data_IF_293513294518
#
_entry.id   IF_293513294518
#
_cell.length_a   1.000
_cell.length_b   1.000
_cell.length_c   1.000
_cell.angle_alpha   90.00
_cell.angle_beta   90.00
_cell.angle_gamma   90.00
#
_symmetry.space_group_name_H-M   'P 1'
#
loop_
_entity.id
_entity.type
_entity.pdbx_description
1 polymer ?
#
# COMPACT_ATOMS: atom_id res chain seq x y z
N UNK A 1 38.03 -11.54 48.44
CA UNK A 1 39.67 -11.06 47.02
C UNK A 1 38.36 -10.76 46.00
N UNK A 2 38.09 -9.86 45.27
CA UNK A 2 37.43 -9.05 44.34
C UNK A 2 38.84 -9.00 43.15
N UNK A 3 37.71 -9.60 41.90
CA UNK A 3 38.49 -9.38 40.85
C UNK A 3 37.80 -8.10 40.25
N UNK A 4 38.80 -7.37 39.37
CA UNK A 4 38.14 -5.87 38.70
C UNK A 4 37.65 -6.42 37.62
N UNK A 5 36.71 -5.83 36.95
CA UNK A 5 36.02 -5.63 35.70
C UNK A 5 37.05 -4.71 34.89
N UNK A 6 37.58 -5.46 33.17
CA UNK A 6 38.04 -4.82 32.71
C UNK A 6 37.34 -3.71 31.77
N UNK A 7 37.79 -1.74 32.00
CA UNK A 7 36.85 -0.67 30.99
C UNK A 7 37.28 -1.18 29.42
N UNK A 8 36.58 -0.93 28.29
CA UNK A 8 37.36 -0.37 27.17
C UNK A 8 37.19 0.90 26.74
N UNK A 9 38.20 0.81 26.32
CA UNK A 9 39.42 2.10 26.36
C UNK A 9 38.45 3.00 25.16
N UNK A 10 38.45 4.14 25.29
CA UNK A 10 37.76 5.21 24.47
C UNK A 10 38.93 5.78 23.37
N UNK A 11 39.03 5.94 22.32
CA UNK A 11 39.45 6.32 21.28
C UNK A 11 39.16 8.03 21.17
N UNK A 12 39.95 8.89 21.00
CA UNK A 12 39.43 10.47 21.36
C UNK A 12 38.93 10.81 19.64
N UNK A 13 38.26 11.72 19.95
CA UNK A 13 37.56 12.74 18.65
C UNK A 13 38.23 13.12 17.68
N UNK A 14 38.14 13.79 16.51
CA UNK A 14 38.87 14.85 16.39
C UNK A 14 38.02 16.04 16.46
N UNK A 15 38.88 16.89 16.77
CA UNK A 15 38.45 18.78 16.89
C UNK A 15 38.02 18.97 16.14
N UNK A 16 36.68 20.05 16.21
CA UNK A 16 36.02 20.38 14.83
C UNK A 16 37.50 21.80 13.89
N UNK A 17 36.98 22.37 12.93
CA UNK A 17 37.80 23.20 12.39
C UNK A 17 37.02 24.53 12.31
N UNK A 18 37.69 25.96 12.27
CA UNK A 18 37.38 26.91 12.49
C UNK A 18 35.93 27.72 11.91
N UNK A 19 35.00 28.33 12.34
CA UNK A 19 34.04 28.93 11.81
C UNK A 19 34.87 29.91 10.87
N UNK A 20 34.55 30.12 9.67
CA UNK A 20 34.69 31.44 8.84
C UNK A 20 33.22 32.25 8.74
N UNK A 21 33.94 33.38 9.22
CA UNK A 21 33.03 35.15 9.38
C UNK A 21 32.91 35.74 7.90
N UNK A 22 32.04 36.02 7.42
CA UNK A 22 32.00 36.69 5.98
C UNK A 22 31.18 37.71 6.67
N UNK A 23 30.99 38.93 5.85
CA UNK A 23 30.02 40.19 6.70
C UNK A 23 28.70 40.37 6.00
N UNK A 24 27.66 40.93 6.30
CA UNK A 24 26.46 41.69 6.20
C UNK A 24 26.59 41.76 5.18
N UNK A 25 25.61 41.39 3.71
CA UNK A 25 25.11 42.13 2.84
C UNK A 25 23.62 43.16 3.39
N UNK A 26 23.65 44.62 3.30
CA UNK A 26 22.71 45.68 3.23
C UNK A 26 21.51 44.89 2.52
N UNK A 27 20.42 45.17 3.17
CA UNK A 27 18.75 45.12 2.36
C UNK A 27 18.63 46.45 1.02
N UNK A 28 18.13 45.79 0.47
CA UNK A 28 17.23 47.02 0.01
C UNK A 28 15.90 46.72 -0.25
N UNK A 29 14.77 47.75 -0.44
CA UNK A 29 13.58 47.77 -0.13
C UNK A 29 12.90 46.97 -1.48
N UNK A 30 11.92 46.34 -1.85
CA UNK A 30 10.94 45.86 -2.68
C UNK A 30 10.12 46.88 -2.91
N UNK A 31 9.82 47.04 -3.73
CA UNK A 31 8.22 48.27 -3.97
C UNK A 31 6.96 47.28 -3.21
N UNK A 32 5.93 47.95 -3.20
CA UNK A 32 4.52 47.09 -3.00
C UNK A 32 4.22 47.73 -4.61
N UNK A 33 3.89 46.27 -4.94
CA UNK A 33 3.06 45.39 -6.36
C UNK A 33 1.44 45.63 -5.86
N UNK A 34 0.77 46.54 -6.01
CA UNK A 34 -1.02 46.69 -6.20
C UNK A 34 -1.03 45.80 -7.26
N UNK A 35 -1.84 44.50 -6.50
CA UNK A 35 -2.64 43.38 -7.39
C UNK A 35 -3.68 44.40 -7.92
N UNK A 36 -3.62 44.31 -9.32
CA UNK A 36 -5.09 45.20 -10.29
C UNK A 36 -5.43 43.98 -10.40
N UNK A 37 -7.04 43.67 -10.45
CA UNK A 37 -8.22 43.14 -10.50
C UNK A 37 -8.48 43.04 -12.29
N UNK A 38 -8.67 42.28 -12.36
CA UNK A 38 -9.11 41.25 -14.24
C UNK A 38 -10.17 41.98 -14.42
N UNK A 39 -10.82 42.71 -15.41
CA UNK A 39 -12.29 42.67 -15.55
C UNK A 39 -13.04 41.55 -15.75
N UNK A 40 -14.40 41.95 -15.40
CA UNK A 40 -15.58 41.14 -15.68
C UNK A 40 -15.46 40.98 -17.40
N UNK A 41 -15.65 39.86 -18.27
CA UNK A 41 -16.52 39.87 -19.39
C UNK A 41 -17.50 39.12 -19.71
N UNK A 42 -18.49 39.59 -19.88
CA UNK A 42 -20.14 39.60 -19.68
C UNK A 42 -20.53 38.56 -21.14
N UNK A 43 -21.10 37.51 -21.34
CA UNK A 43 -21.66 36.50 -21.92
C UNK A 43 -22.57 37.81 -22.55
N UNK A 44 -22.73 37.39 -24.37
CA UNK A 44 -24.15 37.55 -24.91
C UNK A 44 -24.74 36.47 -25.00
N UNK A 45 -26.00 36.90 -24.82
CA UNK A 45 -27.37 36.00 -24.82
C UNK A 45 -27.03 35.43 -26.46
N UNK A 46 -27.61 34.59 -26.87
CA UNK A 46 -28.28 34.17 -27.90
C UNK A 46 -29.60 34.20 -27.96
N UNK A 47 -29.83 34.91 -28.65
CA UNK A 47 -31.59 34.48 -30.04
C UNK A 47 -32.60 33.33 -29.83
N UNK A 48 -33.33 33.09 -29.41
CA UNK A 48 -34.31 31.78 -30.01
C UNK A 48 -34.78 32.16 -31.75
N UNK A 49 -34.39 31.01 -32.41
CA UNK A 49 -35.47 31.03 -33.63
C UNK A 49 -36.53 31.16 -33.70
N UNK A 50 -37.44 31.52 -34.85
CA UNK A 50 -38.91 31.73 -34.78
C UNK A 50 -39.39 30.05 -35.58
N UNK A 51 -40.61 29.72 -35.04
CA UNK A 51 -41.38 28.98 -35.37
C UNK A 51 -41.59 28.82 -36.78
N UNK A 52 -41.55 26.87 -37.36
CA UNK A 52 -41.67 27.10 -39.37
C UNK A 52 -43.48 26.73 -39.12
N UNK A 53 -43.61 27.45 -40.50
CA UNK A 53 -45.19 27.19 -41.21
C UNK A 53 -45.50 25.92 -41.16
N UNK A 54 -46.66 25.65 -40.66
CA UNK A 54 -47.45 23.83 -41.17
C UNK A 54 -47.40 23.95 -43.20
N UNK A 55 -47.60 22.75 -43.70
CA UNK A 55 -47.75 22.09 -44.32
C UNK A 55 -49.08 21.54 -44.85
N UNK A 56 -49.69 21.86 -46.05
CA UNK A 56 -51.17 22.25 -46.44
C UNK A 56 -51.58 20.54 -46.46
N UNK A 57 -52.66 20.34 -46.18
CA UNK A 57 -53.74 18.86 -45.95
C UNK A 57 -53.91 18.61 -47.62
N UNK A 58 -53.78 17.65 -48.38
CA UNK A 58 -54.83 17.22 -49.29
C UNK A 58 -54.60 15.21 -49.22
N UNK A 59 -56.09 14.56 -49.30
CA UNK A 59 -56.66 13.74 -49.52
C UNK A 59 -56.27 11.97 -49.29
N UNK A 60 -56.62 11.37 -48.39
CA UNK A 60 -56.80 9.92 -48.66
C UNK A 60 -56.92 9.80 -49.57
N UNK A 61 -56.41 8.63 -49.96
CA UNK A 61 -56.29 7.28 -51.08
C UNK A 61 -55.55 6.24 -50.56
N UNK A 62 -56.49 4.95 -49.82
CA UNK A 62 -56.22 3.56 -49.32
C UNK A 62 -56.06 2.87 -50.45
N UNK A 63 -54.81 1.96 -50.33
CA UNK A 63 -54.94 0.87 -51.46
C UNK A 63 -53.55 0.06 -50.89
N UNK A 64 -53.69 -0.93 -49.67
CA UNK A 64 -52.99 -2.16 -49.88
C UNK A 64 -51.38 -2.49 -49.29
N UNK A 65 -51.78 -3.92 -48.53
CA UNK A 65 -50.39 -4.07 -48.06
C UNK A 65 -49.45 -4.90 -48.40
N UNK A 66 -48.23 -4.39 -48.85
CA UNK A 66 -47.43 -5.12 -49.16
C UNK A 66 -46.00 -5.33 -47.98
N UNK A 67 -45.93 -6.74 -47.34
CA UNK A 67 -45.10 -6.58 -46.45
C UNK A 67 -43.50 -6.59 -47.16
N UNK A 68 -42.88 -5.50 -46.71
CA UNK A 68 -41.08 -5.73 -46.99
C UNK A 68 -40.49 -5.97 -45.21
N UNK A 69 -40.30 -7.56 -45.67
CA UNK A 69 -39.44 -8.00 -44.47
C UNK A 69 -38.09 -8.05 -44.70
N UNK A 70 -37.35 -6.55 -44.45
CA UNK A 70 -36.12 -6.08 -44.64
C UNK A 70 -35.83 -6.21 -43.04
N UNK A 71 -34.83 -6.78 -42.25
CA UNK A 71 -34.49 -6.35 -40.78
C UNK A 71 -33.69 -4.68 -40.96
N UNK A 72 -33.66 -4.26 -39.70
CA UNK A 72 -33.39 -3.18 -39.76
C UNK A 72 -31.88 -2.95 -39.80
N UNK A 73 -31.22 -2.47 -40.49
CA UNK A 73 -29.87 -2.22 -40.43
C UNK A 73 -29.41 -1.87 -38.90
N UNK A 74 -28.89 -3.14 -38.00
CA UNK A 74 -28.26 -2.78 -36.64
C UNK A 74 -27.09 -2.15 -37.11
N UNK A 75 -27.09 -0.65 -36.48
CA UNK A 75 -25.85 0.25 -36.53
C UNK A 75 -24.81 -0.88 -35.59
N UNK A 76 -23.58 -1.44 -36.16
CA UNK A 76 -22.50 -1.92 -35.69
C UNK A 76 -22.77 -1.09 -34.12
N UNK A 77 -22.82 -1.47 -33.23
CA UNK A 77 -22.54 -0.97 -32.03
C UNK A 77 -20.86 -0.78 -31.90
N UNK A 78 -20.00 -0.02 -32.09
CA UNK A 78 -19.01 0.50 -32.00
C UNK A 78 -17.93 -0.85 -30.84
N UNK A 79 -16.93 -1.45 -31.43
CA UNK A 79 -16.38 -2.75 -30.84
C UNK A 79 -16.00 -2.09 -29.10
N UNK A 80 -17.49 -3.21 -28.44
CA UNK A 80 -16.74 -2.74 -26.50
C UNK A 80 -15.52 -2.82 -26.77
N UNK A 81 -14.80 -2.26 -26.28
CA UNK A 81 -13.38 -2.60 -25.78
C UNK A 81 -13.45 -3.13 -24.27
N UNK A 82 -13.47 -4.26 -24.16
CA UNK A 82 -13.49 -4.61 -22.51
C UNK A 82 -12.70 -3.35 -21.57
N UNK A 83 -13.90 -3.59 -20.68
CA UNK A 83 -12.69 -2.50 -19.72
C UNK A 83 -11.81 -3.45 -19.36
N UNK A 84 -10.55 -2.58 -19.57
CA UNK A 84 -9.29 -3.12 -19.16
C UNK A 84 -9.58 -3.34 -17.39
N UNK A 85 -10.30 -2.73 -16.92
CA UNK A 85 -9.94 -2.83 -15.00
C UNK A 85 -11.04 -3.56 -14.58
N UNK A 86 -11.02 -4.16 -13.48
CA UNK A 86 -11.64 -5.21 -12.92
C UNK A 86 -13.17 -4.85 -12.66
N UNK A 87 -14.00 -6.39 -12.66
CA UNK A 87 -15.25 -5.23 -13.06
C UNK A 87 -16.16 -5.06 -11.31
N UNK A 88 -15.52 -5.24 -10.37
CA UNK A 88 -15.62 -4.99 -9.00
C UNK A 88 -15.46 -3.36 -8.39
N UNK A 89 -14.64 -2.96 -9.77
CA UNK A 89 -13.87 -1.59 -9.21
C UNK A 89 -14.64 -0.31 -9.83
N UNK A 90 -14.68 0.52 -9.33
CA UNK A 90 -15.46 1.81 -9.90
C UNK A 90 -14.66 2.97 -10.00
N UNK A 91 -14.90 3.71 -10.82
CA UNK A 91 -14.39 4.89 -10.91
C UNK A 91 -14.29 5.62 -9.62
N UNK A 92 -13.22 6.45 -9.56
CA UNK A 92 -13.37 7.42 -7.81
C UNK A 92 -13.88 8.44 -8.19
N UNK A 93 -14.57 8.72 -6.93
CA UNK A 93 -15.89 10.48 -6.98
C UNK A 93 -14.90 11.59 -7.73
N UNK A 94 -15.53 12.03 -8.33
CA UNK A 94 -14.75 13.27 -9.08
C UNK A 94 -14.50 14.23 -8.30
N UNK A 95 -15.12 14.54 -7.16
CA UNK A 95 -14.57 15.50 -6.19
C UNK A 95 -12.98 15.39 -5.61
N UNK A 96 -12.68 13.81 -5.56
CA UNK A 96 -11.93 13.07 -5.57
C UNK A 96 -10.22 14.09 -6.48
N UNK A 97 -10.75 14.16 -7.34
CA UNK A 97 -9.95 14.59 -8.13
C UNK A 97 -9.71 16.23 -8.40
N UNK A 98 -10.93 16.73 -7.99
CA UNK A 98 -11.11 18.13 -8.27
C UNK A 98 -10.45 18.50 -6.93
N UNK A 99 -10.52 18.51 -5.26
CA UNK A 99 -9.50 18.50 -4.46
C UNK A 99 -8.41 18.54 -4.78
N UNK A 100 -7.82 17.46 -5.49
CA UNK A 100 -6.42 17.20 -6.03
C UNK A 100 -5.42 17.94 -6.70
N UNK A 101 -6.89 18.94 -7.77
CA UNK A 101 -6.09 19.54 -8.95
C UNK A 101 -6.24 20.94 -7.88
N UNK A 102 -7.38 21.55 -6.97
CA UNK A 102 -7.34 22.84 -6.12
C UNK A 102 -6.22 23.16 -5.78
N UNK A 103 -5.71 21.60 -5.19
CA UNK A 103 -3.94 21.55 -4.17
C UNK A 103 -2.29 21.75 -4.89
N UNK A 104 -2.88 21.59 -6.27
CA UNK A 104 -1.57 21.41 -6.94
C UNK A 104 -0.95 19.64 -7.84
N UNK A 105 -2.08 19.03 -6.51
CA UNK A 105 -1.82 17.42 -7.10
C UNK A 105 -1.78 17.19 -8.47
N UNK A 106 -0.88 16.32 -8.97
CA UNK A 106 -0.33 15.99 -10.58
C UNK A 106 -0.48 14.38 -10.58
N UNK A 107 -0.95 13.72 -11.42
CA UNK A 107 -1.30 12.16 -11.69
C UNK A 107 -1.10 12.37 -13.26
N UNK A 108 -0.32 10.64 -13.99
CA UNK A 108 0.33 11.24 -15.29
C UNK A 108 -0.53 9.61 -15.75
N UNK A 109 -1.57 9.36 -16.50
CA UNK A 109 -1.64 8.04 -16.88
C UNK A 109 -2.29 7.00 -16.07
N UNK A 110 -2.58 7.42 -14.82
CA UNK A 110 -2.94 6.89 -13.77
C UNK A 110 -4.52 7.26 -13.51
N UNK A 111 -5.21 6.02 -12.59
CA UNK A 111 -6.96 6.35 -12.12
C UNK A 111 -7.43 5.69 -11.02
N UNK A 112 -7.46 6.59 -10.20
CA UNK A 112 -8.42 6.11 -9.26
C UNK A 112 -9.36 5.00 -8.79
N UNK A 113 -9.73 3.75 -8.73
CA UNK A 113 -10.86 3.10 -8.69
C UNK A 113 -11.29 2.43 -7.28
N UNK A 114 -12.54 2.43 -7.02
CA UNK A 114 -12.66 2.30 -5.70
C UNK A 114 -13.59 0.70 -5.49
N UNK A 115 -13.45 -0.69 -4.56
CA UNK A 115 -13.49 -1.39 -4.61
C UNK A 115 -14.35 -1.70 -3.39
N UNK A 116 -14.63 -3.26 -3.01
CA UNK A 116 -14.47 -3.75 -2.16
C UNK A 116 -13.86 -3.94 -1.36
N UNK A 117 -12.40 -3.68 -1.36
CA UNK A 117 -10.98 -3.76 -0.55
C UNK A 117 -10.65 -2.48 -0.22
N UNK A 118 -11.54 -1.29 -0.78
CA UNK A 118 -11.04 0.02 -0.86
C UNK A 118 -10.59 0.60 -1.77
N UNK A 119 -9.72 2.09 -1.56
CA UNK A 119 -9.22 2.32 -3.13
C UNK A 119 -8.07 1.74 -3.54
N UNK A 120 -7.79 1.85 -4.59
CA UNK A 120 -6.85 1.33 -5.21
C UNK A 120 -6.25 2.14 -6.68
N UNK A 121 -5.10 2.24 -7.83
CA UNK A 121 -4.25 2.95 -8.12
C UNK A 121 -4.20 1.99 -9.54
N UNK A 122 -4.71 2.63 -10.41
CA UNK A 122 -4.08 1.50 -12.44
C UNK A 122 -3.71 2.64 -12.75
N UNK A 123 -2.98 1.88 -14.15
CA UNK A 123 -2.37 2.48 -15.19
C UNK A 123 -3.83 2.29 -16.26
N UNK A 124 -3.58 3.96 -16.23
CA UNK A 124 -5.11 4.61 -17.82
C UNK A 124 -4.44 4.22 -19.14
N UNK A 125 -3.47 3.52 -19.19
CA UNK A 125 -2.38 3.76 -20.49
C UNK A 125 -1.69 2.71 -20.05
N UNK A 126 -0.64 2.01 -21.49
CA UNK A 126 0.58 0.92 -21.66
C UNK A 126 1.94 2.31 -21.32
N UNK A 127 2.37 1.38 -20.52
CA UNK A 127 3.81 2.13 -20.41
C UNK A 127 5.30 1.44 -20.57
N UNK A 128 5.55 2.15 -21.33
CA UNK A 128 6.72 1.09 -22.25
C UNK A 128 7.96 1.06 -21.11
N UNK A 129 8.86 0.08 -20.91
CA UNK A 129 9.72 -0.43 -19.86
C UNK A 129 11.04 1.05 -20.78
N UNK A 130 11.47 1.60 -19.73
CA UNK A 130 12.28 2.78 -19.80
C UNK A 130 13.43 2.65 -18.64
N UNK A 131 14.90 2.29 -19.27
CA UNK A 131 15.93 2.88 -18.58
C UNK A 131 15.88 3.48 -17.22
N UNK A 132 15.15 4.34 -17.20
CA UNK A 132 14.69 5.32 -15.89
C UNK A 132 13.99 5.15 -15.27
N UNK A 133 13.70 5.44 -13.94
CA UNK A 133 12.34 5.70 -13.15
C UNK A 133 11.58 6.39 -13.88
N UNK A 134 10.13 6.69 -14.24
CA UNK A 134 9.48 7.62 -14.76
C UNK A 134 7.97 8.02 -13.76
N UNK A 135 8.00 9.37 -13.35
CA UNK A 135 7.02 9.66 -12.56
C UNK A 135 5.64 9.57 -12.97
N UNK A 136 4.86 9.33 -11.96
CA UNK A 136 3.13 9.60 -12.24
C UNK A 136 2.40 9.90 -11.44
N UNK A 137 3.19 10.44 -10.63
CA UNK A 137 2.52 11.22 -9.65
C UNK A 137 3.45 12.43 -8.57
N UNK A 138 2.97 13.76 -8.52
CA UNK A 138 3.31 14.75 -7.79
C UNK A 138 2.81 15.50 -6.78
N UNK A 139 3.05 15.06 -5.34
CA UNK A 139 2.31 15.51 -4.36
C UNK A 139 2.94 16.02 -3.85
N UNK A 140 2.59 17.68 -3.36
CA UNK A 140 3.32 18.79 -2.74
C UNK A 140 3.15 18.72 -0.90
N UNK A 141 4.28 19.16 -0.50
CA UNK A 141 4.31 18.94 1.08
C UNK A 141 3.32 19.67 1.93
N UNK A 142 2.85 20.65 1.33
CA UNK A 142 1.27 21.72 1.42
C UNK A 142 0.04 20.48 1.59
N UNK A 143 0.22 19.54 1.16
CA UNK A 143 -1.02 18.60 1.26
C UNK A 143 -0.63 17.03 2.76
N UNK A 144 0.70 17.14 2.96
CA UNK A 144 0.78 16.09 3.41
C UNK A 144 0.25 16.54 5.41
N UNK A 145 0.71 15.69 5.95
CA UNK A 145 0.58 15.65 7.37
C UNK A 145 1.95 15.04 8.03
N UNK A 146 3.04 15.72 8.84
CA UNK A 146 4.38 15.53 8.94
C UNK A 146 4.73 15.64 10.50
N UNK A 147 5.38 14.50 10.80
CA UNK A 147 6.25 14.83 12.41
C UNK A 147 7.43 14.34 12.43
N UNK A 148 8.64 15.06 12.94
CA UNK A 148 9.28 14.35 13.41
C UNK A 148 9.94 13.24 14.24
N UNK A 149 10.58 12.48 14.22
CA UNK A 149 10.80 11.01 14.54
C UNK A 149 11.39 11.48 15.98
N UNK A 150 12.32 12.09 15.84
CA UNK A 150 13.27 12.43 17.21
C UNK A 150 13.20 14.12 17.60
N UNK A 151 13.71 14.52 18.50
CA UNK A 151 13.78 15.86 19.02
C UNK A 151 15.05 16.86 18.38
N UNK A 152 14.54 18.25 17.99
CA UNK A 152 13.27 18.81 18.24
C UNK A 152 11.91 18.34 17.35
N UNK A 153 10.78 18.27 18.34
CA UNK A 153 9.27 17.89 17.57
C UNK A 153 9.34 18.75 16.63
N UNK A 154 8.99 18.50 15.37
CA UNK A 154 8.99 19.45 14.16
C UNK A 154 7.12 18.87 13.22
N UNK A 155 6.69 19.65 12.91
CA UNK A 155 5.64 18.82 12.19
C UNK A 155 5.51 20.03 10.89
N UNK A 156 4.40 19.72 10.11
CA UNK A 156 3.52 20.55 9.09
C UNK A 156 2.15 20.29 8.89
N UNK A 157 1.39 20.44 8.20
CA UNK A 157 1.06 21.98 8.50
C UNK A 157 1.65 22.70 10.43
N UNK A 158 2.17 23.94 10.18
CA UNK A 158 2.12 23.99 11.62
C UNK A 158 0.78 24.78 11.93
N UNK A 159 -0.29 23.90 12.47
CA UNK A 159 -1.62 24.94 12.51
C UNK A 159 -1.91 24.75 14.01
N UNK A 160 -0.76 24.13 15.00
CA UNK A 160 -1.34 23.90 16.20
C UNK A 160 -1.22 25.80 17.06
N UNK A 161 -1.94 26.35 17.61
CA UNK A 161 -1.54 27.50 18.47
C UNK A 161 -0.64 27.12 19.42
N UNK A 162 0.46 27.65 19.98
CA UNK A 162 1.32 27.89 20.83
C UNK A 162 0.35 27.63 22.75
N UNK A 163 0.64 26.95 22.77
CA UNK A 163 0.02 26.35 24.72
C UNK A 163 -0.70 25.55 24.12
N UNK A 164 -1.20 24.99 23.10
CA UNK A 164 -2.22 23.77 22.65
C UNK A 164 -1.57 22.67 23.99
N UNK A 165 -3.07 21.93 24.00
CA UNK A 165 -2.51 20.85 25.35
C UNK A 165 -1.89 19.66 24.50
N UNK A 166 -1.83 19.50 23.11
CA UNK A 166 -1.63 18.35 22.19
C UNK A 166 -0.03 18.72 22.18
N UNK A 167 0.43 19.64 22.79
CA UNK A 167 2.47 19.88 22.68
C UNK A 167 3.10 18.67 24.12
N UNK A 168 1.65 19.26 25.02
CA UNK A 168 2.35 18.71 26.13
C UNK A 168 1.85 16.81 26.16
N UNK A 169 1.13 16.18 25.21
CA UNK A 169 0.99 15.15 24.31
C UNK A 169 2.33 14.66 23.84
N UNK A 170 2.57 15.45 22.63
CA UNK A 170 3.44 14.98 21.84
C UNK A 170 4.88 14.93 23.05
N UNK A 171 5.03 15.80 23.71
CA UNK A 171 6.08 16.33 24.46
C UNK A 171 6.68 14.88 25.52
N UNK A 172 5.08 14.48 25.91
CA UNK A 172 5.13 13.03 26.90
C UNK A 172 5.48 11.57 26.32
N UNK A 173 5.61 11.76 24.88
CA UNK A 173 5.93 10.31 24.17
C UNK A 173 7.36 10.28 23.72
N UNK A 174 7.39 8.93 23.30
CA UNK A 174 8.50 7.95 23.62
C UNK A 174 9.07 8.15 22.44
N UNK A 175 10.32 8.88 22.05
CA UNK A 175 11.02 9.06 20.51
C UNK A 175 11.48 7.91 19.65
N UNK A 176 11.34 6.96 19.89
CA UNK A 176 11.79 5.38 19.84
C UNK A 176 10.54 4.84 19.04
N UNK A 177 9.41 4.77 19.78
CA UNK A 177 8.04 4.10 19.92
C UNK A 177 7.38 4.79 19.28
N UNK A 178 6.34 6.21 19.81
CA UNK A 178 5.31 6.20 19.80
C UNK A 178 4.94 7.50 18.06
N UNK A 179 6.15 7.44 17.44
CA UNK A 179 5.67 8.80 16.04
C UNK A 179 4.00 8.56 15.84
N UNK A 180 3.76 7.21 15.42
CA UNK A 180 2.75 7.14 14.96
C UNK A 180 1.62 7.59 16.13
N UNK A 181 1.50 7.61 16.95
CA UNK A 181 0.23 8.36 18.39
C UNK A 181 0.69 9.70 18.20
N UNK A 182 1.89 10.45 17.77
CA UNK A 182 2.23 12.00 17.66
C UNK A 182 1.19 12.48 16.15
N UNK A 183 1.37 11.68 15.25
CA UNK A 183 0.87 11.37 13.99
C UNK A 183 -0.61 11.50 14.11
N UNK A 184 -0.89 10.74 14.78
CA UNK A 184 -2.15 10.56 14.69
C UNK A 184 -3.28 11.35 15.58
N UNK A 185 -2.40 12.07 16.98
CA UNK A 185 -3.01 13.28 17.73
C UNK A 185 -2.46 14.74 16.36
N UNK A 186 -2.27 14.55 15.51
CA UNK A 186 -2.23 15.58 14.68
C UNK A 186 -3.19 15.60 13.43
N UNK A 187 -3.34 14.30 13.33
CA UNK A 187 -4.19 14.16 12.40
C UNK A 187 -6.10 14.38 12.69
N UNK A 188 -6.32 13.98 13.91
CA UNK A 188 -7.32 14.44 14.55
C UNK A 188 -7.55 15.83 15.02
N UNK A 189 -6.55 16.71 14.91
CA UNK A 189 -6.70 18.27 15.09
C UNK A 189 -6.72 18.66 14.07
N UNK A 190 -6.22 18.11 12.80
CA UNK A 190 -6.30 18.99 11.21
C UNK A 190 -7.74 18.60 10.64
N UNK A 191 -8.63 17.76 11.13
CA UNK A 191 -10.39 17.23 10.97
C UNK A 191 -10.90 18.35 11.80
N UNK A 192 -10.04 19.14 12.88
CA UNK A 192 -11.23 20.09 13.56
C UNK A 192 -10.76 21.65 13.51
N UNK A 193 -9.70 21.22 12.24
CA UNK A 193 -9.02 23.08 12.20
C UNK A 193 -10.34 23.36 10.51
N UNK A 194 -10.91 24.21 10.62
CA UNK A 194 -11.85 24.96 9.54
C UNK A 194 -11.04 25.08 8.41
N UNK A 195 -11.43 24.94 6.82
CA UNK A 195 -10.58 24.67 5.50
C UNK A 195 -9.80 24.10 5.36
N UNK A 196 -9.33 22.73 6.38
CA UNK A 196 -8.33 22.33 6.20
C UNK A 196 -8.26 21.30 5.40
N UNK A 197 -7.70 20.55 4.62
CA UNK A 197 -7.19 20.09 3.26
C UNK A 197 -7.95 18.61 3.98
N UNK A 198 -7.73 17.99 5.21
CA UNK A 198 -7.64 17.01 5.73
C UNK A 198 -8.92 16.95 6.05
N UNK A 199 -9.98 18.13 6.32
CA UNK A 199 -11.36 17.87 6.19
C UNK A 199 -11.96 17.08 5.16
N UNK A 200 -11.41 17.78 3.70
CA UNK A 200 -11.76 17.02 2.21
C UNK A 200 -11.38 16.00 1.85
N UNK A 201 -10.30 15.39 2.26
CA UNK A 201 -9.71 14.01 2.28
C UNK A 201 -9.76 12.76 3.13
N UNK A 202 -11.11 13.59 4.35
CA UNK A 202 -11.06 12.53 4.88
C UNK A 202 -12.46 11.50 4.60
N UNK A 203 -13.10 12.16 3.61
CA UNK A 203 -14.42 11.34 3.50
C UNK A 203 -14.00 10.20 2.39
N UNK A 204 -12.51 10.41 1.89
CA UNK A 204 -11.84 9.19 0.96
C UNK A 204 -11.23 8.22 1.80
N UNK A 205 -11.17 8.61 3.14
CA UNK A 205 -10.66 7.33 4.00
C UNK A 205 -11.54 6.73 4.66
N UNK A 206 -10.93 4.91 4.74
CA UNK A 206 -12.25 3.93 5.29
C UNK A 206 -12.77 4.69 6.62
N UNK A 207 -13.89 4.56 6.53
CA UNK A 207 -14.50 5.05 8.19
C UNK A 207 -14.32 3.74 8.75
N UNK A 208 -15.07 3.72 10.32
CA UNK A 208 -14.12 2.95 11.68
C UNK A 208 -15.63 1.64 10.91
N UNK A 209 -15.99 1.16 10.44
CA UNK A 209 -16.63 -0.17 9.92
C UNK A 209 -15.82 -0.50 9.08
N UNK A 210 -15.40 -0.20 8.34
CA UNK A 210 -14.67 -0.15 6.82
C UNK A 210 -13.38 -0.17 6.89
N UNK A 211 -12.66 -0.45 8.40
CA UNK A 211 -11.04 -0.63 9.11
C UNK A 211 -10.89 -1.88 9.06
N UNK A 212 -9.54 -2.53 8.90
CA UNK A 212 -9.44 -3.50 9.32
C UNK A 212 -8.86 -3.98 10.41
N UNK A 213 -8.21 -3.16 10.63
CA UNK A 213 -7.17 -2.79 11.91
C UNK A 213 -7.94 -3.59 13.44
N UNK A 214 -7.32 -4.89 13.61
CA UNK A 214 -7.07 -5.58 15.16
C UNK A 214 -7.23 -4.19 15.83
N UNK A 215 -7.21 -3.06 16.06
CA UNK A 215 -7.55 -2.18 16.98
C UNK A 215 -8.55 -1.43 17.31
N UNK A 216 -9.18 -1.45 15.91
CA UNK A 216 -10.65 -1.36 16.32
C UNK A 216 -11.88 -2.95 16.48
N UNK A 217 -10.99 -4.21 16.41
CA UNK A 217 -11.63 -5.37 16.80
C UNK A 217 -12.27 -4.83 17.97
N UNK A 218 -13.43 -5.54 18.36
CA UNK A 218 -14.43 -5.54 19.30
C UNK A 218 -13.68 -6.78 20.50
N UNK A 219 -12.85 -6.04 21.59
CA UNK A 219 -12.71 -6.56 22.69
C UNK A 219 -13.47 -5.75 24.18
N UNK A 220 -13.93 -6.67 24.92
CA UNK A 220 -14.35 -6.21 26.91
C UNK A 220 -12.78 -6.26 27.28
N UNK A 221 -12.23 -5.10 26.96
CA UNK A 221 -11.40 -4.60 27.99
C UNK A 221 -11.53 -3.39 28.31
N UNK A 222 -11.37 -2.58 29.26
CA UNK A 222 -10.62 -1.51 30.06
C UNK A 222 -9.93 -0.69 29.84
N UNK A 223 -9.95 0.57 28.97
CA UNK A 223 -9.50 1.51 28.24
C UNK A 223 -8.69 2.25 29.27
N UNK A 224 -6.77 2.24 29.44
CA UNK A 224 -6.27 2.81 30.04
C UNK A 224 -6.51 4.48 30.30
N UNK A 225 -6.90 5.19 31.18
CA UNK A 225 -6.77 6.41 31.30
C UNK A 225 -6.11 7.82 30.72
N UNK A 226 -4.80 6.82 30.20
CA UNK A 226 -4.29 7.87 29.27
C UNK A 226 -4.89 8.28 27.92
N UNK A 227 -5.65 6.90 27.69
CA UNK A 227 -6.17 7.29 26.00
C UNK A 227 -7.39 7.82 26.26
N UNK A 228 -8.24 8.23 27.39
CA UNK A 228 -9.71 8.70 27.36
C UNK A 228 -9.38 10.11 28.09
N UNK A 229 -7.92 10.88 27.75
CA UNK A 229 -6.93 11.82 27.77
C UNK A 229 -6.61 12.39 26.53
N UNK A 230 -6.91 11.34 25.81
CA UNK A 230 -5.79 11.99 24.00
C UNK A 230 -7.12 12.23 22.91
N UNK A 231 -8.08 11.78 23.16
CA UNK A 231 -9.67 12.42 22.37
C UNK A 231 -10.88 11.81 23.59
N UNK A 232 -11.59 13.14 23.18
CA UNK A 232 -13.15 12.18 24.27
C UNK A 232 -13.97 11.30 23.47
N UNK A 233 -13.58 11.04 22.28
CA UNK A 233 -13.79 9.70 21.49
C UNK A 233 -13.19 8.29 21.56
N UNK A 234 -12.96 7.48 22.06
CA UNK A 234 -11.88 7.23 22.22
C UNK A 234 -12.06 5.94 20.50
N UNK A 235 -12.94 5.75 19.86
CA UNK A 235 -12.89 5.08 19.15
C UNK A 235 -12.39 6.22 17.46
N UNK A 236 -12.61 6.98 17.48
CA UNK A 236 -12.21 7.92 16.67
C UNK A 236 -10.92 8.26 16.99
N UNK A 237 -9.95 7.82 17.82
CA UNK A 237 -8.83 7.97 18.28
C UNK A 237 -8.09 6.95 17.76
N UNK A 238 -8.68 5.30 18.19
CA UNK A 238 -8.27 4.58 17.59
C UNK A 238 -8.01 4.09 15.71
N UNK A 239 -9.22 4.89 15.04
CA UNK A 239 -9.67 4.75 13.87
C UNK A 239 -7.84 5.60 13.29
N UNK A 240 -8.15 7.14 13.83
CA UNK A 240 -6.75 7.37 13.62
C UNK A 240 -5.65 7.02 13.75
N UNK A 241 -5.57 6.53 14.58
CA UNK A 241 -4.13 5.00 14.94
C UNK A 241 -4.31 4.56 14.07
N UNK A 242 -5.22 3.85 13.78
CA UNK A 242 -4.82 2.73 12.84
C UNK A 242 -4.58 3.29 11.39
N UNK A 243 -5.18 4.69 11.23
CA UNK A 243 -5.34 5.26 9.43
C UNK A 243 -3.48 5.31 9.42
N UNK A 244 -3.10 6.30 10.30
CA UNK A 244 -1.70 6.50 10.28
C UNK A 244 -0.99 5.19 10.15
N UNK A 245 -1.20 4.04 11.05
CA UNK A 245 0.04 2.99 11.00
C UNK A 245 0.03 2.52 9.60
N UNK A 246 -1.73 2.04 9.13
CA UNK A 246 -1.62 1.40 7.76
C UNK A 246 -0.91 2.83 6.39
N UNK A 247 -1.33 3.69 6.35
CA UNK A 247 -0.87 4.83 5.31
C UNK A 247 -0.28 5.45 5.82
N UNK A 248 0.86 5.40 6.63
CA UNK A 248 1.93 7.02 6.88
C UNK A 248 3.53 5.80 6.52
N UNK A 249 3.90 6.90 6.19
CA UNK A 249 5.15 6.16 5.75
C UNK A 249 6.82 7.18 5.82
N UNK A 250 8.00 6.55 5.95
CA UNK A 250 8.80 7.77 6.63
C UNK A 250 9.74 7.85 5.26
N UNK A 251 9.85 9.22 5.69
CA UNK A 251 10.68 10.19 5.06
C UNK A 251 11.78 11.21 5.85
N UNK A 252 12.92 11.07 4.80
CA UNK A 252 14.05 12.21 5.14
C UNK A 252 13.13 13.54 4.18
N UNK A 253 12.64 14.49 5.95
CA UNK A 253 12.54 15.76 5.18
C UNK A 253 13.68 16.62 5.71
N UNK A 254 13.60 17.67 4.93
CA UNK A 254 13.90 18.94 5.50
C UNK A 254 13.25 20.10 6.18
N UNK A 255 12.89 19.96 7.68
CA UNK A 255 12.63 21.06 7.98
C UNK A 255 13.32 22.05 9.27
N UNK A 256 13.21 23.06 8.80
CA UNK A 256 13.88 24.42 8.96
C UNK A 256 15.36 24.11 8.53
N UNK A 257 16.53 23.85 9.47
CA UNK A 257 17.80 23.51 9.52
C UNK A 257 18.29 22.13 9.18
N UNK A 258 17.41 21.69 9.72
CA UNK A 258 17.37 19.93 10.22
C UNK A 258 16.98 19.00 8.83
N UNK A 259 17.79 18.30 8.82
CA UNK A 259 17.59 16.74 7.51
C UNK A 259 17.21 15.69 8.65
N UNK A 260 15.92 15.13 8.86
CA UNK A 260 15.36 14.57 9.92
C UNK A 260 14.31 13.52 9.52
N UNK A 261 14.92 12.13 9.69
CA UNK A 261 13.78 11.24 9.87
C UNK A 261 12.07 11.11 9.56
N UNK A 262 11.14 12.19 8.93
CA UNK A 262 9.62 12.04 9.67
C UNK A 262 8.79 10.79 9.12
N UNK A 263 7.61 10.80 10.31
CA UNK A 263 6.43 10.19 9.78
C UNK A 263 5.68 10.73 9.18
N UNK A 264 4.95 10.72 7.94
CA UNK A 264 4.17 11.29 7.14
C UNK A 264 3.19 10.83 5.93
N UNK A 265 1.95 11.11 6.67
CA UNK A 265 1.20 10.88 5.33
C UNK A 265 0.56 11.86 4.70
N UNK A 266 0.65 10.80 3.19
CA UNK A 266 0.83 11.19 2.01
C UNK A 266 -0.58 11.09 1.27
N UNK A 267 -1.16 11.89 0.80
CA UNK A 267 -2.53 11.97 0.22
C UNK A 267 -2.83 11.56 -1.28
N UNK A 268 -3.15 10.75 -1.78
CA UNK A 268 -3.12 10.13 -2.85
C UNK A 268 -1.90 8.79 -2.83
N UNK A 269 -0.97 8.90 -2.75
CA UNK A 269 0.08 7.91 -2.46
C UNK A 269 -0.01 6.84 -1.69
N UNK A 270 -1.43 7.31 -0.54
CA UNK A 270 -1.30 6.02 0.46
C UNK A 270 -2.55 5.15 0.07
N UNK A 271 -2.79 5.66 -1.30
CA UNK A 271 -3.80 4.82 -2.13
C UNK A 271 -3.85 3.56 -3.10
N UNK A 272 -1.88 3.75 -2.92
CA UNK A 272 -1.46 2.82 -3.91
C UNK A 272 -1.09 1.67 -2.46
N UNK A 273 -1.73 0.30 -3.24
CA UNK A 273 -1.77 -1.22 -2.46
C UNK A 273 -0.22 -1.76 -2.40
N UNK A 274 -0.19 -3.06 -1.81
CA UNK A 274 0.92 -3.82 -1.49
C UNK A 274 1.14 -4.33 -2.40
N UNK A 275 2.41 -4.30 -2.69
CA UNK A 275 3.03 -5.88 -3.61
C UNK A 275 4.40 -6.18 -3.91
N UNK A 276 5.02 -7.52 -3.13
CA UNK A 276 6.10 -8.18 -2.92
C UNK A 276 6.79 -7.62 -4.13
N UNK A 277 6.26 -7.69 -5.26
CA UNK A 277 7.00 -7.63 -6.36
C UNK A 277 6.27 -6.07 -7.56
N UNK A 278 6.00 -5.02 -6.00
CA UNK A 278 5.77 -3.73 -6.56
C UNK A 278 6.72 -3.19 -7.70
N UNK A 279 5.65 -1.72 -8.85
CA UNK A 279 6.29 -1.64 -9.64
C UNK A 279 6.45 -0.46 -9.72
N UNK A 280 5.74 0.10 -8.60
CA UNK A 280 6.34 1.72 -8.20
C UNK A 280 7.02 1.30 -7.06
N UNK A 281 7.15 3.11 -6.66
CA UNK A 281 8.24 3.52 -5.80
C UNK A 281 8.59 4.85 -4.97
N UNK A 282 8.34 5.20 -3.73
CA UNK A 282 8.18 7.02 -3.59
C UNK A 282 9.42 7.24 -3.29
N UNK A 283 9.28 8.99 -3.84
CA UNK A 283 10.78 9.49 -3.98
C UNK A 283 10.31 10.55 -3.69
N UNK A 284 11.10 11.40 -2.73
CA UNK A 284 11.21 12.71 -2.25
C UNK A 284 12.08 13.70 -2.88
N UNK A 285 11.16 14.47 -3.61
CA UNK A 285 11.87 15.70 -4.66
C UNK A 285 12.18 16.66 -3.32
N UNK A 286 13.21 16.60 -2.38
CA UNK A 286 13.72 18.02 -1.84
C UNK A 286 13.81 19.23 -2.83
N UNK A 287 14.18 19.86 -3.90
CA UNK A 287 14.28 20.95 -4.18
C UNK A 287 13.03 21.44 -4.26
N UNK A 288 12.01 21.36 -4.71
CA UNK A 288 10.52 21.42 -4.44
C UNK A 288 9.50 21.25 -3.33
N UNK A 289 9.96 20.51 -2.60
CA UNK A 289 9.15 20.19 -1.70
C UNK A 289 8.34 18.69 -1.95
N UNK A 290 8.34 17.82 -2.79
CA UNK A 290 7.61 16.75 -3.15
C UNK A 290 7.59 15.73 -3.23
N UNK A 291 6.69 14.82 -2.81
CA UNK A 291 6.83 13.13 -2.78
C UNK A 291 6.13 12.95 -4.25
N UNK A 292 7.48 12.49 -5.06
CA UNK A 292 7.17 11.57 -6.06
C UNK A 292 6.69 10.10 -6.16
N UNK A 293 5.65 9.51 -6.74
CA UNK A 293 5.57 8.36 -6.95
C UNK A 293 6.16 8.07 -8.22
N UNK A 294 6.64 6.97 -8.58
CA UNK A 294 7.51 6.88 -9.90
C UNK A 294 7.60 5.48 -10.04
N UNK A 295 7.32 4.71 -11.81
CA UNK A 295 7.54 3.34 -11.94
C UNK A 295 8.94 3.15 -11.98
N UNK A 296 9.24 1.73 -11.21
CA UNK A 296 10.54 1.04 -11.34
C UNK A 296 10.99 1.31 -12.98
N UNK A 297 12.51 1.49 -12.93
CA UNK A 297 13.39 1.32 -14.47
C UNK A 297 12.88 -0.04 -14.72
N UNK A 298 12.93 -0.37 -15.95
CA UNK A 298 13.10 -1.56 -16.82
C UNK A 298 11.76 -2.35 -16.65
N UNK A 299 10.90 -1.60 -15.91
CA UNK A 299 9.45 -2.15 -15.56
C UNK A 299 7.99 -1.82 -16.58
N UNK A 300 7.38 -2.62 -17.59
CA UNK A 300 6.47 -2.43 -18.41
C UNK A 300 5.28 -2.37 -17.80
N UNK A 301 4.31 -1.57 -17.72
CA UNK A 301 2.82 -1.63 -16.79
C UNK A 301 2.08 -1.54 -18.47
N UNK A 302 0.80 -1.84 -18.59
CA UNK A 302 -0.36 -2.22 -19.15
C UNK A 302 -1.41 -1.44 -18.60
N UNK A 303 -2.49 -0.99 -19.51
CA UNK A 303 -3.57 -0.17 -19.55
C UNK A 303 -4.14 -1.40 -18.46
N UNK A 304 -4.67 -0.93 -17.14
CA UNK A 304 -5.61 -1.83 -16.33
C UNK A 304 -4.42 -2.61 -15.62
N UNK A 305 -3.61 -2.42 -15.16
CA UNK A 305 -2.64 -2.71 -14.15
C UNK A 305 -2.61 -2.06 -13.01
N UNK A 306 -2.73 -2.99 -11.62
CA UNK A 306 -2.17 -2.11 -10.48
C UNK A 306 -0.84 -1.17 -10.07
N UNK A 307 -0.82 -0.11 -9.77
CA UNK A 307 0.41 0.51 -9.16
C UNK A 307 -0.04 0.51 -7.95
N UNK A 308 1.25 -0.40 -8.06
CA UNK A 308 2.00 -0.92 -6.20
C UNK A 308 3.00 -0.48 -6.00
N UNK A 309 3.06 -0.11 -4.90
CA UNK A 309 4.39 -0.12 -3.41
C UNK A 309 4.51 -1.52 -2.59
N UNK A 310 5.82 -0.85 -2.63
CA UNK A 310 6.39 -2.58 -1.21
C UNK A 310 6.18 -1.80 -0.28
N UNK A 311 5.12 -2.25 1.21
CA UNK A 311 4.78 -1.83 2.13
C UNK A 311 6.08 -1.99 3.34
N UNK A 312 6.72 -3.03 3.14
CA UNK A 312 7.89 -3.63 3.78
C UNK A 312 7.91 -5.13 3.49
N UNK A 313 9.14 -5.94 3.52
CA UNK A 313 9.93 -7.32 3.57
C UNK A 313 8.96 -7.89 5.08
N UNK A 314 8.00 -8.48 5.52
CA UNK A 314 7.28 -8.76 6.33
C UNK A 314 6.61 -10.00 6.35
N UNK A 315 6.76 -10.39 7.75
CA UNK A 315 5.26 -11.81 7.62
C UNK A 315 3.44 -11.25 7.61
N UNK A 316 3.12 -12.14 7.38
CA UNK A 316 2.00 -11.65 7.52
C UNK A 316 1.24 -10.99 9.06
N UNK A 317 1.80 -11.41 9.85
CA UNK A 317 2.06 -11.26 11.27
C UNK A 317 2.27 -9.46 11.86
N UNK A 318 2.95 -8.96 10.95
CA UNK A 318 3.44 -7.70 10.67
C UNK A 318 2.14 -7.05 9.94
N UNK A 319 2.08 -7.65 8.93
CA UNK A 319 0.80 -6.96 7.98
C UNK A 319 -0.65 -6.81 8.95
N UNK A 320 -0.59 -7.92 9.29
CA UNK A 320 -2.31 -7.72 10.21
C UNK A 320 -1.87 -6.76 11.39
N UNK A 321 -0.97 -6.49 11.71
CA UNK A 321 -0.74 -5.57 13.37
C UNK A 321 -0.90 -4.46 12.67
N UNK A 322 -0.25 -3.95 11.47
CA UNK A 322 -0.09 -2.64 10.72
C UNK A 322 -1.05 -2.26 10.09
N UNK A 323 -1.23 -3.12 8.89
CA UNK A 323 -1.84 -2.94 7.71
C UNK A 323 -3.75 -3.30 7.71
N UNK A 324 -3.60 -4.71 8.58
CA UNK A 324 -4.98 -5.23 8.74
C UNK A 324 -5.38 -5.71 7.35
N UNK A 325 -4.17 -6.55 6.53
CA UNK A 325 -4.20 -7.35 5.71
C UNK A 325 -3.43 -8.78 5.78
N UNK A 326 -3.54 -9.91 4.77
CA UNK A 326 -2.67 -10.77 4.48
C UNK A 326 -2.60 -11.38 3.23
N UNK A 327 -1.85 -11.84 3.21
CA UNK A 327 -1.39 -12.63 1.63
C UNK A 327 -0.80 -14.03 1.35
N UNK A 328 -1.47 -14.75 0.84
CA UNK A 328 -1.47 -16.07 0.74
C UNK A 328 -0.36 -16.27 -0.09
N UNK A 329 0.20 -15.66 -0.82
CA UNK A 329 1.49 -15.64 -1.25
C UNK A 329 2.67 -14.66 -1.17
N UNK A 330 2.57 -14.14 0.50
CA UNK A 330 2.98 -13.51 0.81
C UNK A 330 5.05 -14.23 0.89
N UNK A 331 6.05 -13.79 0.28
CA UNK A 331 7.17 -14.80 0.08
C UNK A 331 7.97 -14.73 1.35
N UNK A 332 7.65 -13.63 2.67
CA UNK A 332 8.15 -13.28 3.38
C UNK A 332 7.33 -13.98 5.25
N UNK A 333 6.75 -14.95 4.77
CA UNK A 333 6.00 -16.15 5.29
C UNK A 333 6.81 -16.61 5.87
N UNK A 334 6.35 -16.70 7.74
CA UNK A 334 7.67 -18.06 7.80
C UNK A 334 6.36 -19.03 9.04
N UNK A 335 7.22 -20.23 9.08
CA UNK A 335 6.92 -21.20 9.69
C UNK A 335 8.05 -21.99 10.07
N UNK A 336 7.77 -22.18 11.77
CA UNK A 336 8.62 -22.98 12.77
C UNK A 336 8.48 -24.26 12.45
N UNK A 337 9.63 -24.88 12.12
CA UNK A 337 9.55 -26.67 11.85
C UNK A 337 10.25 -26.77 13.70
N UNK A 338 9.88 -27.94 13.98
CA UNK A 338 10.38 -28.35 15.27
C UNK A 338 11.25 -29.83 15.07
N UNK A 339 10.89 -30.55 13.41
CA UNK A 339 11.72 -31.57 13.63
C UNK A 339 13.02 -31.54 12.83
N UNK A 340 13.96 -32.03 13.38
CA UNK A 340 15.30 -32.03 13.23
C UNK A 340 15.59 -32.33 11.39
N UNK A 341 14.91 -32.65 10.87
CA UNK A 341 14.65 -33.12 9.11
C UNK A 341 15.31 -31.72 8.19
N UNK A 342 16.34 -31.88 7.53
CA UNK A 342 16.70 -30.97 6.54
C UNK A 342 16.54 -31.10 5.43
N UNK A 343 16.60 -30.65 4.60
CA UNK A 343 16.86 -30.96 2.75
C UNK A 343 18.02 -29.87 2.47
N UNK A 344 18.48 -29.92 1.49
CA UNK A 344 19.28 -29.50 0.46
C UNK A 344 18.85 -28.42 -0.39
N UNK A 345 19.38 -27.31 0.52
CA UNK A 345 18.97 -26.14 -0.15
C UNK A 345 18.98 -25.38 -1.82
N UNK A 346 20.22 -26.06 -1.59
CA UNK A 346 20.64 -25.99 -3.56
C UNK A 346 19.09 -26.00 -4.23
N UNK A 347 19.24 -27.81 -3.89
CA UNK A 347 18.80 -28.99 -4.85
C UNK A 347 17.39 -28.37 -4.73
N UNK A 348 16.70 -27.66 -3.66
CA UNK A 348 15.20 -27.00 -3.67
C UNK A 348 15.15 -25.92 -4.18
N UNK A 349 15.56 -25.28 -4.09
CA UNK A 349 16.27 -24.39 -5.15
C UNK A 349 15.94 -24.27 -6.98
N UNK A 350 16.86 -25.23 -7.32
CA UNK A 350 17.17 -26.03 -8.42
C UNK A 350 15.45 -26.27 -9.07
N UNK A 351 14.94 -27.03 -8.49
CA UNK A 351 13.45 -27.92 -8.46
C UNK A 351 12.76 -26.51 -9.07
N UNK A 352 12.92 -25.70 -8.16
CA UNK A 352 11.81 -24.12 -8.51
C UNK A 352 12.42 -23.43 -9.39
N UNK A 353 13.40 -23.12 -9.80
CA UNK A 353 14.22 -22.16 -10.81
C UNK A 353 14.37 -21.15 -9.70
N UNK A 354 14.34 -21.39 -8.43
CA UNK A 354 14.51 -19.64 -7.81
C UNK A 354 15.92 -19.66 -7.48
N UNK A 355 16.31 -18.48 -7.35
CA UNK A 355 17.63 -17.65 -7.72
C UNK A 355 17.93 -16.99 -6.78
N UNK A 356 18.61 -16.05 -6.52
CA UNK A 356 19.44 -15.59 -5.48
C UNK A 356 20.21 -16.11 -3.70
N UNK A 357 20.28 -14.82 -3.11
CA UNK A 357 20.61 -15.05 -1.80
C UNK A 357 19.65 -15.40 -0.96
N UNK A 358 19.43 -16.24 0.19
CA UNK A 358 18.61 -16.29 1.20
C UNK A 358 17.58 -15.52 1.64
N UNK A 359 18.44 -14.17 1.95
CA UNK A 359 17.79 -12.72 2.21
C UNK A 359 16.82 -11.94 0.74
N UNK A 360 17.01 -12.30 -0.48
CA UNK A 360 17.36 -11.76 -1.77
C UNK A 360 16.43 -13.04 -2.77
N UNK A 361 15.69 -14.08 -2.32
CA UNK A 361 14.64 -15.05 -3.24
C UNK A 361 13.75 -14.57 -4.35
N UNK A 362 14.51 -14.94 -5.75
CA UNK A 362 13.28 -14.75 -6.34
C UNK A 362 13.21 -15.53 -7.65
N UNK A 363 12.07 -15.96 -8.50
CA UNK A 363 11.74 -16.90 -9.15
C UNK A 363 12.32 -16.15 -10.70
N UNK A 364 13.21 -17.23 -11.13
CA UNK A 364 13.85 -16.90 -12.58
C UNK A 364 12.70 -18.00 -14.02
N UNK A 365 11.51 -17.26 -13.98
CA UNK A 365 10.64 -17.23 -15.30
C UNK A 365 11.45 -17.56 -16.56
N UNK A 366 12.57 -16.96 -16.51
CA UNK A 366 12.58 -16.48 -17.90
C UNK A 366 13.62 -17.87 -18.38
N UNK A 367 13.74 -18.94 -17.43
CA UNK A 367 14.56 -20.91 -17.59
C UNK A 367 12.94 -21.89 -17.33
N UNK A 368 12.26 -21.52 -17.13
CA UNK A 368 10.71 -21.99 -17.28
C UNK A 368 10.48 -22.05 -18.80
N UNK A 369 10.61 -23.10 -19.75
CA UNK A 369 9.96 -23.06 -20.79
C UNK A 369 8.61 -23.66 -20.48
N UNK A 370 7.55 -22.78 -20.57
CA UNK A 370 6.16 -22.64 -19.66
C UNK A 370 5.46 -21.84 -19.30
N UNK A 371 4.42 -21.53 -18.95
CA UNK A 371 3.33 -20.83 -18.37
C UNK A 371 3.14 -21.66 -16.71
N UNK A 372 4.11 -21.94 -15.81
CA UNK A 372 4.62 -22.68 -14.44
C UNK A 372 4.03 -21.81 -13.47
N UNK A 373 2.48 -21.99 -13.68
CA UNK A 373 1.46 -20.84 -12.84
C UNK A 373 1.93 -21.62 -10.74
N UNK A 374 2.56 -22.37 -10.43
CA UNK A 374 2.83 -23.05 -9.56
C UNK A 374 4.00 -21.74 -8.61
N UNK A 375 4.85 -21.50 -9.08
CA UNK A 375 5.70 -20.94 -8.13
C UNK A 375 5.20 -19.56 -8.13
N UNK A 376 5.18 -19.01 -6.44
CA UNK A 376 4.82 -17.72 -6.79
C UNK A 376 5.20 -17.42 -5.31
N UNK A 377 5.14 -16.45 -4.66
CA UNK A 377 5.47 -16.23 -3.24
C UNK A 377 5.44 -16.85 -2.08
N UNK A 378 4.67 -18.26 -2.83
CA UNK A 378 4.36 -19.07 -1.29
C UNK A 378 5.12 -19.58 -1.61
N UNK A 379 6.03 -20.45 -2.63
CA UNK A 379 6.87 -21.16 -2.93
C UNK A 379 8.51 -20.49 -2.59
N UNK A 380 8.50 -19.36 -2.73
CA UNK A 380 9.66 -18.52 -1.92
C UNK A 380 9.60 -18.69 -0.28
N UNK A 381 8.72 -18.37 -0.10
CA UNK A 381 8.48 -18.50 1.77
C UNK A 381 8.35 -20.28 1.73
N UNK A 382 7.93 -21.07 1.05
CA UNK A 382 8.34 -22.66 1.34
C UNK A 382 10.37 -22.42 1.17
N UNK A 383 10.67 -22.28 0.50
CA UNK A 383 12.19 -21.58 0.44
C UNK A 383 13.14 -20.96 1.83
N UNK A 384 12.37 -20.06 1.80
CA UNK A 384 12.98 -19.62 3.54
C UNK A 384 12.84 -20.30 4.57
N UNK A 385 11.59 -21.06 5.00
CA UNK A 385 11.08 -21.63 5.92
C UNK A 385 11.27 -22.72 6.21
N UNK A 386 11.51 -24.07 5.59
CA UNK A 386 12.06 -24.85 5.27
C UNK A 386 13.31 -25.40 5.78
N UNK A 387 13.46 -26.17 7.04
CA UNK A 387 15.04 -26.54 7.35
C UNK A 387 15.58 -27.01 6.67
N UNK A 388 16.63 -26.07 6.46
CA UNK A 388 17.96 -26.76 4.99
C UNK A 388 19.64 -26.74 5.75
N UNK A 389 20.46 -27.31 5.19
CA UNK A 389 21.72 -27.09 4.60
C UNK A 389 22.43 -26.99 3.75
N UNK A 390 23.31 -26.27 3.71
CA UNK A 390 23.79 -26.04 2.15
C UNK A 390 25.71 -26.17 2.53
N UNK A 391 25.80 -27.13 3.55
CA UNK A 391 27.17 -27.16 3.97
C UNK A 391 28.07 -28.11 2.81
N UNK A 392 29.04 -27.26 2.21
CA UNK A 392 30.11 -27.57 0.93
C UNK A 392 30.27 -28.72 0.17
N UNK A 393 30.78 -29.66 -0.12
CA UNK A 393 31.11 -31.08 -0.96
C UNK A 393 29.97 -32.06 -0.87
N UNK A 394 29.29 -32.03 0.03
CA UNK A 394 28.43 -33.32 0.34
C UNK A 394 26.88 -33.04 -0.57
N UNK A 395 27.05 -34.14 -1.42
CA UNK A 395 25.83 -33.88 -2.68
C UNK A 395 24.62 -34.22 -1.76
N UNK A 396 23.47 -33.71 -2.09
CA UNK A 396 22.12 -34.15 -1.88
C UNK A 396 21.87 -35.60 -1.94
N UNK A 397 21.68 -36.47 -1.02
CA UNK A 397 21.62 -37.76 -1.24
C UNK A 397 20.20 -38.26 -1.07
N UNK A 398 19.80 -38.55 -2.82
CA UNK A 398 18.31 -38.70 -3.28
C UNK A 398 17.05 -39.36 -1.59
N UNK A 399 17.54 -40.51 -1.30
CA UNK A 399 16.89 -41.38 -0.24
C UNK A 399 17.07 -40.65 0.88
N UNK A 400 17.89 -39.55 1.20
CA UNK A 400 17.60 -39.04 2.67
C UNK A 400 16.79 -38.09 2.38
N UNK A 401 17.01 -36.81 1.71
CA UNK A 401 16.38 -36.19 0.69
C UNK A 401 14.58 -36.37 1.30
N UNK A 402 14.83 -37.55 0.46
CA UNK A 402 13.15 -37.54 0.45
C UNK A 402 12.65 -38.10 1.89
N UNK A 403 13.22 -39.27 2.39
CA UNK A 403 12.65 -39.18 3.95
C UNK A 403 12.97 -37.90 4.65
N UNK A 404 13.42 -36.92 4.27
CA UNK A 404 13.62 -35.55 5.78
C UNK A 404 12.43 -35.30 4.60
N UNK A 405 12.09 -35.04 3.68
CA UNK A 405 11.26 -34.40 3.26
C UNK A 405 9.55 -34.79 4.00
N UNK A 406 9.54 -36.43 3.30
CA UNK A 406 8.50 -36.92 4.42
C UNK A 406 8.45 -36.42 5.76
N UNK A 407 9.40 -36.78 6.55
CA UNK A 407 9.11 -35.70 8.03
C UNK A 407 8.69 -34.57 7.88
N UNK A 408 9.28 -33.80 7.17
CA UNK A 408 8.52 -32.12 7.02
C UNK A 408 7.52 -31.95 6.57
N UNK A 409 6.61 -32.85 5.62
CA UNK A 409 5.49 -32.97 5.10
C UNK A 409 4.38 -33.62 6.64
N UNK A 410 5.19 -34.80 7.02
CA UNK A 410 4.04 -34.62 8.53
C UNK A 410 4.52 -34.25 9.37
N UNK A 411 4.91 -33.23 10.03
CA UNK A 411 5.08 -31.91 10.49
C UNK A 411 4.01 -30.89 10.05
N UNK A 412 3.87 -30.93 8.68
CA UNK A 412 3.10 -29.93 8.34
C UNK A 412 1.55 -29.98 8.69
N UNK A 413 1.38 -31.84 8.60
CA UNK A 413 -0.24 -32.32 8.43
C UNK A 413 -0.48 -31.82 9.70
N UNK A 414 0.20 -32.37 10.86
CA UNK A 414 0.19 -32.42 12.25
C UNK A 414 -0.16 -30.84 12.82
N UNK A 415 0.60 -29.48 11.74
CA UNK A 415 0.38 -28.30 12.19
C UNK A 415 -1.14 -28.22 11.40
N UNK A 416 -1.33 -28.42 10.72
CA UNK A 416 -2.63 -28.17 9.82
C UNK A 416 -3.51 -28.90 10.74
N UNK A 417 -3.64 -30.02 11.40
CA UNK A 417 -4.77 -31.06 12.03
C UNK A 417 -5.07 -29.82 13.75
N UNK A 418 -4.07 -29.36 14.01
CA UNK A 418 -3.78 -28.30 15.05
C UNK A 418 -4.99 -27.11 15.02
N UNK A 419 -5.18 -26.86 13.90
CA UNK A 419 -6.21 -25.92 13.28
C UNK A 419 -7.81 -26.22 14.34
N UNK A 420 -8.59 -25.56 14.43
CA UNK A 420 -10.03 -25.79 14.85
C UNK A 420 -10.63 -25.84 14.08
N UNK A 421 -10.15 -25.15 12.65
CA UNK A 421 -11.29 -25.65 11.07
C UNK A 421 -10.18 -25.97 9.82
N UNK A 422 -11.08 -26.48 9.30
CA UNK A 422 -10.68 -26.61 8.23
C UNK A 422 -10.15 -25.52 6.92
N UNK A 423 -9.26 -25.75 5.92
CA UNK A 423 -9.08 -25.08 4.71
C UNK A 423 -10.76 -24.58 4.34
N UNK A 424 -11.84 -25.79 3.95
CA UNK A 424 -12.64 -25.83 3.18
C UNK A 424 -14.14 -24.81 4.04
N UNK A 425 -13.76 -25.33 5.57
CA UNK A 425 -14.84 -24.24 6.34
C UNK A 425 -14.59 -22.87 6.73
N UNK A 426 -13.09 -22.46 6.70
CA UNK A 426 -12.40 -21.16 6.40
C UNK A 426 -13.25 -20.61 5.22
N UNK A 427 -13.50 -20.97 3.66
CA UNK A 427 -13.63 -20.77 3.03
C UNK A 427 -15.06 -20.51 2.71
N UNK A 428 -15.88 -21.48 3.28
CA UNK A 428 -17.14 -21.43 3.71
C UNK A 428 -17.88 -20.53 4.09
N UNK A 429 -16.80 -20.20 5.29
CA UNK A 429 -16.95 -18.97 5.66
C UNK A 429 -16.90 -17.87 5.63
N UNK A 430 -16.09 -17.41 4.77
CA UNK A 430 -15.95 -16.46 3.70
C UNK A 430 -16.79 -16.30 2.46
N UNK A 431 -17.36 -17.02 1.97
CA UNK A 431 -18.56 -16.81 0.78
C UNK A 431 -19.64 -17.07 1.17
N UNK A 432 -19.76 -17.87 2.46
CA UNK A 432 -21.17 -17.08 2.72
C UNK A 432 -21.65 -15.93 3.27
N UNK A 433 -22.93 -15.52 2.51
CA UNK A 433 -23.77 -14.68 2.07
C UNK A 433 -24.19 -13.66 3.37
N UNK A 434 -23.97 -14.17 5.00
CA UNK A 434 -23.81 -13.53 6.33
C UNK A 434 -23.07 -11.86 6.13
N UNK A 435 -23.49 -10.93 6.88
CA UNK A 435 -22.48 -10.29 6.77
C UNK A 435 -21.70 -10.00 8.01
N UNK A 436 -20.22 -10.34 7.45
CA UNK A 436 -19.45 -10.40 8.43
C UNK A 436 -18.26 -9.29 8.75
N UNK A 437 -17.93 -8.99 9.79
CA UNK A 437 -17.32 -7.50 10.04
C UNK A 437 -16.07 -7.85 9.70
N UNK A 438 -15.69 -7.01 8.92
CA UNK A 438 -14.41 -6.37 8.51
C UNK A 438 -12.88 -6.88 9.16
N UNK A 439 -13.26 -6.64 10.45
CA UNK A 439 -12.00 -7.17 11.23
C UNK A 439 -12.17 -9.04 11.66
N UNK A 440 -13.32 -9.50 11.62
CA UNK A 440 -14.13 -10.66 11.64
C UNK A 440 -13.28 -11.70 10.18
N UNK A 441 -13.64 -11.19 9.31
CA UNK A 441 -13.24 -11.49 7.93
C UNK A 441 -11.80 -11.66 8.20
N UNK A 442 -10.91 -10.42 8.26
CA UNK A 442 -9.23 -10.48 7.49
C UNK A 442 -8.89 -11.28 9.10
N UNK A 443 -9.65 -11.58 10.13
CA UNK A 443 -8.66 -12.76 11.07
C UNK A 443 -8.86 -14.18 10.50
N UNK A 444 -10.20 -14.48 9.74
CA UNK A 444 -10.43 -15.44 8.97
C UNK A 444 -9.44 -15.67 7.83
N UNK A 445 -9.54 -15.04 6.93
CA UNK A 445 -7.95 -15.04 6.12
C UNK A 445 -6.88 -15.08 6.43
N UNK A 446 -6.32 -14.59 7.50
CA UNK A 446 -5.04 -14.88 8.27
C UNK A 446 -4.85 -16.13 8.77
N UNK A 447 -5.73 -17.00 9.13
CA UNK A 447 -5.73 -18.19 9.75
C UNK A 447 -5.83 -19.41 8.61
N UNK A 448 -6.49 -18.87 7.58
CA UNK A 448 -6.55 -19.62 6.36
C UNK A 448 -5.55 -19.30 5.30
N UNK A 449 -4.62 -18.29 4.73
CA UNK A 449 -3.56 -17.94 4.39
C UNK A 449 -2.54 -19.20 4.92
N UNK A 450 -2.40 -19.25 6.54
CA UNK A 450 -1.75 -19.56 7.30
C UNK A 450 -1.78 -21.25 7.25
N UNK A 451 -2.79 -21.48 6.71
CA UNK A 451 -3.08 -23.62 6.12
C UNK A 451 -2.96 -23.52 4.80
N UNK A 452 -3.01 -22.33 3.91
CA UNK A 452 -2.98 -21.88 2.51
C UNK A 452 -0.97 -22.53 2.29
N UNK A 453 -0.65 -21.70 3.18
CA UNK A 453 1.03 -22.29 2.98
C UNK A 453 1.23 -23.10 3.55
N UNK A 454 1.21 -23.58 4.52
CA UNK A 454 1.33 -24.97 4.98
C UNK A 454 0.84 -26.37 3.78
N UNK A 455 -0.41 -26.14 3.46
CA UNK A 455 -0.30 -26.74 2.11
C UNK A 455 0.24 -26.69 1.08
N UNK A 456 0.86 -25.45 0.44
CA UNK A 456 1.82 -24.94 -0.17
C UNK A 456 3.25 -25.93 -0.25
N UNK A 457 3.49 -25.60 1.15
CA UNK A 457 4.61 -26.76 1.37
C UNK A 457 4.84 -28.11 1.08
N UNK A 458 3.56 -28.64 1.81
CA UNK A 458 3.55 -30.08 1.46
C UNK A 458 3.54 -29.96 -0.25
N UNK A 459 2.68 -29.58 -1.25
CA UNK A 459 2.54 -29.50 -2.15
C UNK A 459 4.16 -29.67 -2.86
N UNK A 460 4.84 -28.72 -2.76
CA UNK A 460 6.07 -28.25 -3.19
C UNK A 460 7.19 -29.51 -2.66
N UNK A 461 7.16 -30.27 -1.34
CA UNK A 461 7.99 -31.24 -1.00
C UNK A 461 7.45 -32.52 -2.09
N UNK A 462 6.16 -32.68 -2.42
CA UNK A 462 5.90 -33.58 -3.26
C UNK A 462 6.39 -33.29 -4.55
N UNK A 463 6.73 -32.42 -5.06
CA UNK A 463 7.58 -32.05 -6.37
C UNK A 463 8.89 -32.07 -6.26
N UNK A 464 9.83 -31.66 -4.98
CA UNK A 464 10.85 -31.87 -4.52
C UNK A 464 11.18 -32.98 -4.47
N UNK A 465 10.48 -34.03 -4.17
CA UNK A 465 10.71 -35.68 -4.03
C UNK A 465 10.52 -36.04 -5.12
N UNK A 466 9.34 -35.74 -6.15
CA UNK A 466 9.09 -36.50 -7.73
C UNK A 466 10.65 -35.79 -8.67
N UNK A 467 11.03 -34.79 -8.42
CA UNK A 467 11.98 -34.04 -9.14
C UNK A 467 13.70 -34.18 -8.71
N UNK A 468 13.80 -34.64 -7.28
CA UNK A 468 15.26 -34.80 -7.25
C UNK A 468 15.90 -36.38 -8.10
N UNK A 469 16.66 -35.35 -9.14
CA UNK A 469 17.10 -36.57 -10.16
C UNK A 469 18.60 -37.18 -9.14
N UNK A 470 18.71 -37.93 -9.29
CA UNK A 470 19.95 -38.80 -9.23
C UNK A 470 21.41 -38.41 -8.85
#
# INVERSE_FOLDING_TARGET
MATPAASPLLLPLPLPLPASTFPPRRAVPCARRLVLRPPRAGRPRLRDPPPAAPPPAVEEVGEEEEDDDAPPLRLLEPPQEDDPFPPEMEPADPDFYRIGYARMMRAYGVEFLEGPDGMAVYASRDVDPLRRARVIMEIPLELMLTITQKRPWMFFPDIIPLGHPIFDIIESTDPETDWDLRLACLLLYAFDVEDNFWQLYGDFLPSVDECTSLLLAPKHKTIPLKLKRLAPDHERFLWALSIVQSRSVNLKLRMGAFLQDANVLVPYADMLNHSPDANCFLHWRFKDRMVEVMIKAGRAVKKGDEMTIDYMSGVNSSFMERYGFSSPKNPWELINFSSDAKIHLDSFLSVFNIAGLHDELYYNAALTSGENNFVDGGVVAAARTLPTWSEGDVPAIPSLERKSAQALQEECHTMLESFSTTIQQDQEILDSDGHIRRTREIAIKYRLHRKLLLQKIIDALDIYQDKILF
#
